data_IF_749120505566
#
_entry.id   IF_749120505566
#
_cell.length_a   1.000
_cell.length_b   1.000
_cell.length_c   1.000
_cell.angle_alpha   90.00
_cell.angle_beta   90.00
_cell.angle_gamma   90.00
#
_symmetry.space_group_name_H-M   'P 1'
#
loop_
_entity.id
_entity.type
_entity.pdbx_description
1 polymer ?
#
# COMPACT_ATOMS: atom_id res chain seq x y z
N UNK A 1 -0.48 7.47 -4.12
CA UNK A 1 -0.23 7.38 -2.12
C UNK A 1 0.72 6.90 -1.90
N UNK A 2 1.97 7.20 -1.40
CA UNK A 2 3.07 6.69 -0.97
C UNK A 2 2.53 6.25 0.91
N UNK A 3 1.82 7.34 1.43
CA UNK A 3 1.82 7.39 2.77
C UNK A 3 0.48 5.98 3.14
N UNK A 4 -0.21 5.53 2.10
CA UNK A 4 -0.66 4.70 2.17
C UNK A 4 -0.07 3.07 2.12
N UNK A 5 0.69 3.22 0.61
CA UNK A 5 1.52 1.89 0.25
C UNK A 5 2.81 2.06 1.05
N UNK A 6 3.29 2.63 1.53
CA UNK A 6 5.12 2.74 1.76
C UNK A 6 5.87 1.39 0.99
N UNK A 7 6.34 0.95 1.80
CA UNK A 7 7.47 -0.01 1.08
C UNK A 7 6.72 -1.10 0.42
N UNK A 8 5.38 -1.29 0.95
CA UNK A 8 4.36 -2.18 0.26
C UNK A 8 4.19 -2.33 -1.46
N UNK A 9 5.02 -1.49 -2.14
CA UNK A 9 4.53 -1.20 -3.27
C UNK A 9 5.59 -0.62 -4.29
N UNK A 10 5.88 -0.92 -5.61
CA UNK A 10 6.70 -0.42 -6.31
C UNK A 10 5.82 0.95 -6.94
N UNK A 11 6.61 1.86 -6.45
CA UNK A 11 5.74 3.48 -6.92
C UNK A 11 6.39 4.15 -8.62
N UNK A 12 5.05 4.64 -8.97
CA UNK A 12 5.56 5.27 -10.40
C UNK A 12 4.87 7.12 -10.46
N UNK A 13 5.23 7.54 -11.16
CA UNK A 13 4.45 8.75 -11.01
C UNK A 13 3.21 8.96 -11.90
N UNK A 14 2.03 9.13 -11.80
CA UNK A 14 0.62 8.79 -12.65
C UNK A 14 1.29 9.25 -14.00
N UNK A 15 2.26 10.02 -14.63
CA UNK A 15 2.31 10.81 -16.03
C UNK A 15 3.85 9.82 -16.49
N UNK A 16 3.91 8.89 -15.43
CA UNK A 16 5.41 7.91 -15.99
C UNK A 16 4.89 6.49 -16.67
N UNK A 17 4.52 6.16 -17.79
CA UNK A 17 4.18 4.81 -18.25
C UNK A 17 5.41 4.40 -18.43
N UNK A 18 6.90 4.59 -18.83
CA UNK A 18 7.95 3.62 -18.69
C UNK A 18 8.48 2.89 -17.26
N UNK A 19 7.86 3.83 -16.37
CA UNK A 19 8.47 3.48 -15.03
C UNK A 19 7.02 2.39 -14.75
N UNK A 20 5.55 2.57 -14.98
CA UNK A 20 4.87 1.81 -14.92
C UNK A 20 5.17 0.00 -16.08
N UNK A 21 5.66 -0.05 -16.90
CA UNK A 21 5.60 -1.00 -17.95
C UNK A 21 6.78 -1.48 -16.78
N UNK A 22 8.11 -0.69 -16.77
CA UNK A 22 9.23 -1.27 -16.09
C UNK A 22 8.53 -2.03 -14.75
N UNK A 23 7.64 -1.66 -13.68
CA UNK A 23 7.69 -2.33 -12.57
C UNK A 23 6.74 -3.74 -13.02
N UNK A 24 5.66 -3.72 -13.70
CA UNK A 24 5.11 -4.85 -13.87
C UNK A 24 5.85 -5.80 -14.83
N UNK A 25 6.62 -5.62 -15.47
CA UNK A 25 7.71 -6.10 -15.94
C UNK A 25 8.45 -7.22 -14.61
N UNK A 26 9.00 -6.12 -13.39
CA UNK A 26 9.64 -6.36 -12.85
C UNK A 26 8.97 -7.75 -11.86
N UNK A 27 7.92 -7.66 -11.55
CA UNK A 27 7.06 -7.86 -10.98
C UNK A 27 6.37 -9.54 -11.58
N UNK A 28 6.50 -9.25 -12.92
CA UNK A 28 5.85 -10.75 -13.94
C UNK A 28 7.14 -11.65 -14.05
N UNK A 29 9.03 -10.91 -13.84
CA UNK A 29 9.68 -11.90 -13.81
C UNK A 29 10.10 -12.05 -12.62
N UNK A 30 9.53 -11.49 -11.02
CA UNK A 30 10.53 -12.19 -10.09
C UNK A 30 9.02 -12.71 -9.19
N UNK A 31 8.94 -14.13 -8.91
CA UNK A 31 8.12 -14.53 -7.78
C UNK A 31 8.76 -14.23 -6.49
N UNK A 32 9.81 -14.05 -5.98
CA UNK A 32 10.32 -13.52 -5.05
C UNK A 32 9.94 -12.54 -4.37
N UNK A 33 10.45 -10.65 -5.54
CA UNK A 33 9.83 -9.74 -5.42
C UNK A 33 7.98 -9.77 -4.91
N UNK A 34 7.06 -10.57 -5.60
CA UNK A 34 5.70 -10.46 -6.00
C UNK A 34 5.76 -10.99 -3.87
N UNK A 35 6.55 -12.03 -3.61
CA UNK A 35 6.07 -12.30 -2.08
C UNK A 35 6.64 -11.37 -0.45
N UNK A 36 7.59 -11.00 -1.48
CA UNK A 36 8.19 -9.53 -0.55
C UNK A 36 6.70 -9.04 -0.52
N UNK A 37 6.71 -8.03 -1.80
CA UNK A 37 5.35 -6.45 -1.87
C UNK A 37 4.21 -7.41 -0.92
N UNK A 38 4.01 -8.75 -1.12
CA UNK A 38 2.57 -9.14 -0.72
C UNK A 38 2.57 -9.41 0.83
N UNK A 39 3.39 -9.70 1.77
CA UNK A 39 4.05 -9.89 2.67
C UNK A 39 4.39 -8.41 3.47
N UNK A 40 4.93 -7.74 3.18
CA UNK A 40 4.47 -6.36 3.28
C UNK A 40 3.34 -5.67 3.24
N UNK A 41 2.28 -5.68 2.82
CA UNK A 41 1.53 -5.39 2.61
C UNK A 41 0.59 -6.29 3.31
N UNK A 42 0.42 -7.44 3.86
CA UNK A 42 -0.75 -7.99 5.14
C UNK A 42 -0.03 -7.00 5.90
N UNK A 43 1.46 -7.65 6.43
CA UNK A 43 2.20 -6.52 7.52
C UNK A 43 1.03 -5.07 7.97
N UNK A 44 1.18 -4.21 6.61
CA UNK A 44 0.97 -3.16 6.63
C UNK A 44 -0.74 -2.64 7.17
N UNK A 45 -1.48 -3.83 6.03
CA UNK A 45 -3.52 -3.39 6.44
C UNK A 45 -2.93 -3.21 7.36
N UNK A 46 -2.39 -3.92 8.66
CA UNK A 46 -2.86 -4.16 10.53
C UNK A 46 -2.83 -2.77 10.86
N UNK A 47 -2.10 -1.77 10.36
CA UNK A 47 -2.30 -0.68 10.61
C UNK A 47 -3.23 0.49 10.53
N UNK A 48 -4.24 -0.01 9.96
CA UNK A 48 -5.67 0.83 9.13
C UNK A 48 -7.04 0.00 9.61
N UNK A 49 -7.68 0.63 10.42
CA UNK A 49 -8.72 0.06 10.80
C UNK A 49 -10.25 0.99 10.07
N UNK A 50 -11.21 0.86 9.56
CA UNK A 50 -12.02 1.95 9.28
C UNK A 50 -12.91 1.92 10.44
N UNK A 51 -13.26 0.42 11.68
CA UNK A 51 -13.73 0.82 12.35
C UNK A 51 -13.42 1.28 13.99
N UNK A 52 -11.95 1.15 13.75
CA UNK A 52 -10.95 2.53 14.79
C UNK A 52 -11.28 3.73 14.43
N UNK A 53 -10.91 4.29 13.25
CA UNK A 53 -10.99 5.56 12.95
C UNK A 53 -12.35 5.81 13.85
N UNK A 54 -13.43 5.49 12.46
CA UNK A 54 -14.53 5.59 13.30
C UNK A 54 -15.12 5.72 14.60
N UNK A 55 -14.84 4.94 15.26
CA UNK A 55 -14.83 4.80 16.96
C UNK A 55 -14.18 5.88 17.27
N UNK A 56 -13.33 6.47 17.18
CA UNK A 56 -12.40 7.58 17.82
C UNK A 56 -13.18 8.46 17.19
N UNK A 57 -13.58 9.25 16.31
CA UNK A 57 -14.09 10.04 15.47
C UNK A 57 -15.11 10.41 16.50
N UNK A 58 -16.22 9.37 16.50
CA UNK A 58 -17.71 9.49 17.16
C UNK A 58 -17.62 10.01 18.90
N UNK A 59 -16.64 9.38 19.14
CA UNK A 59 -15.86 9.55 20.87
C UNK A 59 -15.64 10.84 21.19
N UNK A 60 -14.59 11.56 19.86
CA UNK A 60 -14.48 13.30 19.85
C UNK A 60 -15.52 13.92 19.67
N UNK A 61 -16.37 13.44 19.17
CA UNK A 61 -17.59 14.32 18.93
C UNK A 61 -18.64 14.23 19.76
N UNK A 62 -18.55 13.31 20.45
CA UNK A 62 -19.53 13.17 21.91
C UNK A 62 -19.07 13.58 23.36
N UNK A 63 -18.11 14.15 23.32
CA UNK A 63 -17.32 14.98 24.11
C UNK A 63 -17.28 16.70 23.89
#
# INVERSE_FOLDING_TARGET
>A
MPEVCGDAALMAAPDDPAMWVKHIDSLRRSPYLREELVEAGRQRVNQFSWKTTAKAYADLMSG
#
